data_IF_162494144752
#
_entry.id   IF_162494144752
#
_cell.length_a   1.000
_cell.length_b   1.000
_cell.length_c   1.000
_cell.angle_alpha   90.00
_cell.angle_beta   90.00
_cell.angle_gamma   90.00
#
_symmetry.space_group_name_H-M   'P 1'
#
loop_
_entity.id
_entity.type
_entity.pdbx_description
1 polymer ?
#
# COMPACT_ATOMS: atom_id res chain seq x y z
N UNK A 1 20.00 15.54 30.60
CA UNK A 1 19.40 14.07 30.19
C UNK A 1 17.93 14.09 29.32
N UNK A 2 17.79 14.37 27.78
CA UNK A 2 16.78 14.85 27.20
C UNK A 2 15.44 14.09 27.87
N UNK A 3 14.67 13.95 28.21
CA UNK A 3 13.15 13.75 28.61
C UNK A 3 12.82 12.88 27.61
N UNK A 4 12.23 11.63 27.42
CA UNK A 4 12.09 10.42 26.83
C UNK A 4 10.45 11.22 26.80
N UNK A 5 10.22 11.00 25.13
CA UNK A 5 9.03 11.40 25.01
C UNK A 5 8.06 10.52 25.03
N UNK A 6 7.22 10.66 25.77
CA UNK A 6 5.87 9.97 25.95
C UNK A 6 5.36 8.87 24.79
N UNK A 7 5.28 8.22 24.76
CA UNK A 7 4.69 6.81 23.27
C UNK A 7 3.72 6.35 23.49
N UNK A 8 2.48 6.65 22.44
CA UNK A 8 1.18 6.10 22.63
C UNK A 8 0.68 5.08 21.32
N UNK A 9 0.18 4.48 21.72
CA UNK A 9 -0.74 3.42 20.92
C UNK A 9 -1.95 3.32 20.32
N UNK A 10 -2.29 3.82 19.49
CA UNK A 10 -3.63 4.45 19.06
C UNK A 10 -4.02 3.20 18.04
N UNK A 11 -5.70 2.96 17.64
CA UNK A 11 -5.97 2.68 16.76
C UNK A 11 -6.65 3.61 15.71
N UNK A 12 -6.87 3.43 14.55
CA UNK A 12 -7.18 4.10 13.65
C UNK A 12 -8.53 3.52 12.67
N UNK A 13 -8.92 4.52 12.54
CA UNK A 13 -10.52 3.63 11.40
C UNK A 13 -10.23 4.41 10.22
N UNK A 14 -9.79 4.02 9.20
CA UNK A 14 -10.15 4.33 7.71
C UNK A 14 -11.47 3.77 6.97
N UNK A 15 -12.24 4.52 7.36
CA UNK A 15 -13.65 4.42 6.64
C UNK A 15 -13.65 4.55 5.49
N UNK A 16 -13.93 3.90 4.62
CA UNK A 16 -14.24 3.58 3.24
C UNK A 16 -15.81 3.53 2.45
N UNK A 17 -16.50 4.51 2.24
CA UNK A 17 -17.91 3.96 1.75
C UNK A 17 -17.47 3.81 0.45
N UNK A 18 -19.17 3.26 -0.27
CA UNK A 18 -19.35 2.88 -1.53
C UNK A 18 -18.69 3.60 -2.80
N UNK A 19 -18.78 4.66 -2.49
CA UNK A 19 -17.96 5.76 -3.68
C UNK A 19 -16.44 5.73 -3.47
N UNK A 20 -15.87 5.20 -2.49
CA UNK A 20 -14.06 5.13 -2.64
C UNK A 20 -13.73 6.23 -1.71
N UNK A 21 -14.58 7.04 -0.77
CA UNK A 21 -13.98 8.17 -0.10
C UNK A 21 -13.61 7.92 1.23
N UNK A 22 -13.11 8.41 1.98
CA UNK A 22 -12.50 8.55 2.86
C UNK A 22 -13.48 9.31 4.11
N UNK A 23 -13.61 9.06 5.29
CA UNK A 23 -14.14 9.37 6.24
C UNK A 23 -13.12 10.33 7.48
N UNK A 24 -13.56 11.46 7.69
CA UNK A 24 -12.83 12.63 8.24
C UNK A 24 -13.10 13.08 9.17
N UNK A 25 -12.77 13.05 10.04
CA UNK A 25 -13.41 14.39 11.41
C UNK A 25 -12.50 15.29 11.93
N UNK A 26 -13.08 16.20 12.53
CA UNK A 26 -12.46 17.54 12.95
C UNK A 26 -12.30 17.03 14.16
N UNK A 27 -11.31 17.74 15.00
CA UNK A 27 -10.52 17.39 16.11
C UNK A 27 -11.53 18.54 17.04
N UNK A 28 -12.18 18.14 18.21
CA UNK A 28 -13.15 18.99 19.16
C UNK A 28 -11.90 20.60 19.28
N UNK A 29 -12.33 21.32 20.20
CA UNK A 29 -11.77 22.59 19.98
C UNK A 29 -11.16 22.56 21.64
N UNK A 30 -11.19 21.68 22.55
CA UNK A 30 -10.57 21.52 23.94
C UNK A 30 -9.16 20.65 23.88
N UNK A 31 -9.92 19.44 22.46
CA UNK A 31 -8.38 18.84 21.83
C UNK A 31 -7.17 19.50 21.35
N UNK A 32 -5.68 19.05 21.41
CA UNK A 32 -4.39 19.51 20.94
C UNK A 32 -5.07 19.63 18.56
N UNK A 33 -4.73 20.06 18.60
CA UNK A 33 -4.65 20.64 17.03
C UNK A 33 -6.33 21.11 16.60
N UNK A 34 -7.43 21.96 17.52
CA UNK A 34 -8.59 21.72 17.22
C UNK A 34 -9.27 22.60 15.73
N UNK A 35 -9.92 21.62 15.31
CA UNK A 35 -10.89 22.09 14.30
C UNK A 35 -10.04 21.47 13.07
N UNK A 36 -8.75 20.49 13.27
CA UNK A 36 -8.20 19.63 12.53
C UNK A 36 -8.63 18.33 12.06
N UNK A 37 -8.74 18.13 10.72
CA UNK A 37 -8.85 16.89 9.95
C UNK A 37 -8.02 15.81 10.20
N UNK A 38 -8.65 14.72 10.81
CA UNK A 38 -8.20 13.15 11.06
C UNK A 38 -9.11 12.15 11.25
N UNK A 39 -8.62 10.64 10.86
CA UNK A 39 -8.92 9.99 10.71
C UNK A 39 -9.36 9.71 12.17
N UNK A 40 -10.77 8.94 11.96
CA UNK A 40 -11.25 9.01 13.57
C UNK A 40 -10.74 7.77 14.28
N UNK A 41 -10.37 7.67 15.35
CA UNK A 41 -9.78 6.38 16.41
C UNK A 41 -9.45 7.21 17.17
N UNK A 42 -8.88 6.55 18.70
CA UNK A 42 -7.99 6.54 19.92
C UNK A 42 -7.05 5.92 20.22
N UNK A 43 -7.16 5.92 21.58
CA UNK A 43 -5.85 5.40 22.31
C UNK A 43 -6.06 4.11 22.65
N UNK A 44 -5.31 3.24 22.81
CA UNK A 44 -5.41 2.19 22.77
C UNK A 44 -5.36 1.59 24.65
N UNK A 45 -6.31 1.24 25.09
CA UNK A 45 -6.41 1.27 26.66
C UNK A 45 -5.42 -0.01 26.85
N UNK A 46 -4.94 -0.22 28.23
CA UNK A 46 -4.27 -1.23 28.75
C UNK A 46 -5.42 -2.04 29.32
N UNK A 47 -4.74 -3.75 28.74
CA UNK A 47 -5.50 -4.56 28.18
C UNK A 47 -6.03 -5.01 26.91
N UNK A 48 -6.35 -3.98 25.81
CA UNK A 48 -7.75 -3.81 24.97
C UNK A 48 -6.23 -4.47 23.48
N UNK A 49 -7.39 -4.89 22.67
CA UNK A 49 -6.54 -5.14 21.39
C UNK A 49 -7.06 -4.15 20.52
N UNK A 50 -5.86 -3.68 19.43
CA UNK A 50 -5.95 -2.63 18.48
C UNK A 50 -7.61 -2.57 18.01
N UNK A 51 -8.18 -3.71 17.36
CA UNK A 51 -9.04 -3.51 16.99
C UNK A 51 -10.39 -3.58 18.02
N UNK A 52 -10.46 -3.72 19.48
CA UNK A 52 -11.17 -3.78 20.52
C UNK A 52 -11.32 -1.97 20.54
N UNK A 53 -10.26 -1.20 20.77
CA UNK A 53 -9.74 0.15 20.84
C UNK A 53 -10.83 0.79 19.69
N UNK A 54 -10.45 0.28 18.31
CA UNK A 54 -11.31 0.68 17.39
C UNK A 54 -12.96 0.51 17.10
N UNK A 55 -13.11 -0.31 17.79
CA UNK A 55 -14.61 -0.12 17.76
C UNK A 55 -15.35 0.19 19.28
N UNK A 56 -14.77 0.54 20.05
CA UNK A 56 -15.48 1.70 21.01
C UNK A 56 -14.57 3.12 20.86
N UNK A 57 -14.00 3.75 20.13
CA UNK A 57 -13.89 5.09 19.63
C UNK A 57 -14.72 5.21 18.50
N UNK A 58 -15.00 4.55 17.68
CA UNK A 58 -15.58 4.33 16.74
C UNK A 58 -17.68 4.72 16.78
N UNK A 59 -17.65 3.81 18.13
CA UNK A 59 -18.67 3.86 18.64
C UNK A 59 -18.80 5.39 19.56
N UNK A 60 -18.22 5.87 20.26
CA UNK A 60 -18.14 7.33 21.42
C UNK A 60 -18.42 8.59 20.10
N UNK A 61 -17.29 8.40 19.51
CA UNK A 61 -16.54 9.16 18.39
C UNK A 61 -17.99 9.44 17.10
N UNK A 62 -18.39 8.25 16.33
CA UNK A 62 -19.29 8.48 15.38
C UNK A 62 -20.55 8.10 15.05
N UNK A 63 -20.79 7.30 16.54
CA UNK A 63 -22.06 6.42 16.73
C UNK A 63 -22.29 5.50 16.08
N UNK A 64 -21.21 4.67 15.14
CA UNK A 64 -21.00 3.69 14.28
C UNK A 64 -20.90 2.17 14.99
N UNK A 65 -21.23 0.91 14.87
CA UNK A 65 -20.82 -0.53 14.84
C UNK A 65 -19.85 -1.09 13.37
N UNK A 66 -18.64 -1.56 14.01
CA UNK A 66 -17.81 -1.98 12.96
C UNK A 66 -18.73 -3.34 12.38
N UNK A 67 -18.77 -3.47 11.39
CA UNK A 67 -19.41 -5.04 11.14
C UNK A 67 -17.78 -5.49 9.88
N UNK A 68 -17.35 -4.68 8.87
CA UNK A 68 -16.50 -5.46 7.78
C UNK A 68 -15.09 -4.45 8.55
N UNK A 69 -14.05 -5.24 8.44
CA UNK A 69 -12.70 -4.42 8.88
C UNK A 69 -11.27 -5.03 8.65
N UNK A 70 -10.25 -4.59 8.04
CA UNK A 70 -9.15 -5.52 8.08
C UNK A 70 -7.68 -4.79 8.62
N UNK A 71 -6.95 -5.35 9.35
CA UNK A 71 -5.96 -4.01 9.30
C UNK A 71 -5.39 -3.81 8.37
N UNK A 72 -4.46 -2.90 8.14
CA UNK A 72 -4.02 -2.14 7.00
C UNK A 72 -2.31 -2.21 7.09
N UNK A 73 -2.21 -1.00 8.05
CA UNK A 73 -0.59 -0.27 8.43
C UNK A 73 -0.20 0.17 10.04
N UNK A 74 1.01 -0.36 10.04
CA UNK A 74 1.41 0.12 11.62
C UNK A 74 2.44 1.40 11.35
N UNK A 75 1.89 1.94 11.78
CA UNK A 75 2.87 3.96 10.98
C UNK A 75 3.28 4.26 12.42
N UNK A 76 4.58 4.40 12.49
CA UNK A 76 5.33 5.18 13.54
C UNK A 76 5.08 6.80 13.00
N UNK A 77 4.63 7.89 14.14
CA UNK A 77 5.35 8.91 13.90
C UNK A 77 5.70 10.05 14.99
N UNK A 78 6.68 10.54 14.47
CA UNK A 78 6.73 11.65 15.93
C UNK A 78 6.38 12.85 16.01
N UNK A 79 5.47 13.21 16.70
CA UNK A 79 5.38 14.43 16.97
C UNK A 79 6.53 15.28 17.79
N UNK A 80 6.56 16.74 17.88
CA UNK A 80 7.31 17.50 18.56
C UNK A 80 7.71 16.74 19.97
N UNK A 81 6.28 16.76 20.74
CA UNK A 81 6.37 16.35 22.02
C UNK A 81 5.62 14.69 22.21
N UNK A 82 5.35 13.96 21.45
CA UNK A 82 4.91 12.79 21.51
C UNK A 82 5.63 11.55 20.59
N UNK A 83 5.58 10.59 20.41
CA UNK A 83 5.94 9.51 19.73
C UNK A 83 4.16 8.44 19.41
N UNK A 84 4.34 8.01 18.75
CA UNK A 84 2.70 7.03 18.08
C UNK A 84 2.77 6.50 17.51
N UNK A 85 2.77 5.42 17.77
CA UNK A 85 2.16 4.02 16.49
C UNK A 85 0.73 4.13 16.26
N UNK A 86 0.48 4.22 15.19
CA UNK A 86 -0.76 4.08 14.43
C UNK A 86 -1.28 2.75 13.83
N UNK A 87 -2.08 1.91 14.33
CA UNK A 87 -2.63 1.05 13.78
C UNK A 87 -3.31 1.04 13.06
N UNK A 88 -3.63 1.45 11.84
CA UNK A 88 -4.57 1.56 11.10
C UNK A 88 -5.47 0.11 10.44
N UNK A 89 -7.02 0.92 10.25
CA UNK A 89 -7.60 -0.53 9.64
C UNK A 89 -8.75 0.41 8.79
N UNK A 90 -8.70 -0.55 7.68
CA UNK A 90 -9.87 -0.55 6.65
C UNK A 90 -11.41 -0.89 7.16
N UNK A 91 -11.81 -0.02 7.13
CA UNK A 91 -13.20 -0.36 7.64
C UNK A 91 -14.45 0.12 6.60
N UNK A 92 -14.90 -1.28 5.74
CA UNK A 92 -15.75 -1.21 4.61
C UNK A 92 -16.73 -1.33 4.74
N UNK A 93 -17.45 -1.90 6.20
CA UNK A 93 -18.72 -1.60 6.32
C UNK A 93 -19.15 -1.69 8.01
N UNK A 94 -20.25 -0.71 8.56
CA UNK A 94 -20.91 -0.58 9.38
C UNK A 94 -22.22 -0.46 9.73
N UNK A 95 -22.34 -0.41 11.07
CA UNK A 95 -23.98 -0.50 11.07
C UNK A 95 -24.14 0.87 11.85
N UNK A 96 -25.30 1.76 11.37
CA UNK A 96 -25.50 3.38 11.75
C UNK A 96 -25.13 4.28 10.85
N UNK A 97 -25.29 5.49 11.21
CA UNK A 97 -24.67 6.74 10.49
C UNK A 97 -23.91 7.61 11.16
N UNK A 98 -22.34 7.33 10.26
CA UNK A 98 -21.57 8.63 10.74
C UNK A 98 -21.83 10.31 11.11
N UNK A 99 -21.59 10.32 12.42
CA UNK A 99 -21.91 12.00 13.06
C UNK A 99 -21.13 11.82 13.92
N UNK A 100 -20.75 13.01 14.40
CA UNK A 100 -19.97 13.87 15.26
C UNK A 100 -20.75 13.47 16.31
N UNK A 101 -19.95 12.74 17.00
CA UNK A 101 -21.20 12.81 18.77
C UNK A 101 -20.30 13.76 19.55
N UNK A 102 -19.36 13.67 20.09
CA UNK A 102 -18.15 14.17 20.92
C UNK A 102 -18.05 15.67 20.50
N UNK A 103 -18.96 16.56 19.79
CA UNK A 103 -18.78 18.01 19.42
C UNK A 103 -18.25 17.80 18.48
N UNK A 104 -17.53 16.96 17.47
CA UNK A 104 -16.47 17.47 16.55
C UNK A 104 -17.34 18.46 15.61
N UNK A 105 -16.95 19.19 15.13
CA UNK A 105 -17.31 20.29 14.53
C UNK A 105 -17.71 19.88 13.12
N UNK A 106 -17.49 18.85 12.29
CA UNK A 106 -17.12 18.51 11.13
C UNK A 106 -16.83 17.11 10.88
N UNK A 107 -17.93 15.88 10.18
CA UNK A 107 -17.26 14.61 9.77
C UNK A 107 -18.16 14.58 8.17
N UNK A 108 -16.90 14.10 7.50
CA UNK A 108 -17.14 14.30 6.23
C UNK A 108 -16.48 13.50 5.30
N UNK A 109 -17.28 12.62 3.82
CA UNK A 109 -16.42 12.31 2.63
C UNK A 109 -15.44 13.01 2.01
N UNK A 110 -14.48 12.35 2.21
CA UNK A 110 -13.64 13.12 1.05
C UNK A 110 -12.74 11.84 -0.39
N UNK A 111 -12.16 12.88 -1.25
CA UNK A 111 -11.65 11.78 -2.11
C UNK A 111 -9.76 11.75 -0.99
N UNK A 112 -9.64 10.42 -1.11
CA UNK A 112 -7.99 10.57 -0.67
C UNK A 112 -7.25 11.44 -0.85
N UNK A 113 -7.39 11.73 -2.73
CA UNK A 113 -6.33 12.81 -3.09
C UNK A 113 -6.51 14.28 -2.53
N UNK A 114 -8.26 15.07 -2.56
CA UNK A 114 -8.35 15.60 -2.35
C UNK A 114 -8.10 15.78 -0.94
N UNK A 115 -8.31 15.11 0.51
CA UNK A 115 -8.40 15.27 1.63
C UNK A 115 -6.60 15.33 1.69
N UNK A 116 -5.99 14.98 1.01
CA UNK A 116 -4.19 15.13 1.52
C UNK A 116 -3.83 16.43 0.64
N UNK A 117 -4.56 16.93 1.19
CA UNK A 117 -4.51 18.87 0.27
C UNK A 117 -4.94 19.87 1.48
N UNK A 118 -5.79 19.21 2.15
CA UNK A 118 -6.57 20.01 3.03
C UNK A 118 -5.78 21.10 3.90
N UNK A 119 -5.78 21.96 4.18
CA UNK A 119 -4.64 22.88 4.74
C UNK A 119 -4.68 22.35 6.74
N UNK A 120 -5.61 22.33 7.09
CA UNK A 120 -5.75 21.74 8.61
C UNK A 120 -5.66 20.36 8.38
N UNK A 121 -4.78 19.61 7.77
CA UNK A 121 -4.85 17.62 8.04
C UNK A 121 -3.57 17.33 8.70
N UNK A 122 -4.14 16.76 9.80
CA UNK A 122 -2.63 16.08 11.02
C UNK A 122 -1.92 15.59 10.50
N UNK A 123 -0.22 15.85 10.29
CA UNK A 123 0.83 15.34 9.47
C UNK A 123 0.75 13.71 9.40
N UNK A 124 0.36 13.17 10.77
CA UNK A 124 0.48 11.86 10.50
C UNK A 124 -1.14 10.76 9.63
N UNK A 125 -1.89 12.14 8.82
CA UNK A 125 -2.70 11.36 8.25
C UNK A 125 -2.37 11.76 6.58
N UNK A 126 -1.65 12.38 6.21
CA UNK A 126 -1.04 12.62 4.84
C UNK A 126 -0.91 11.27 3.98
N UNK A 127 0.70 10.84 5.14
CA UNK A 127 1.03 9.67 4.24
C UNK A 127 -0.26 8.34 3.85
N UNK A 128 -0.83 7.91 4.94
CA UNK A 128 -1.83 7.16 4.64
C UNK A 128 -3.11 7.49 3.73
N UNK A 129 -3.14 8.77 3.31
CA UNK A 129 -3.94 9.08 2.29
C UNK A 129 -3.69 9.38 0.98
N UNK A 130 -2.23 9.33 0.84
CA UNK A 130 -1.20 9.23 -0.62
C UNK A 130 -1.20 7.98 -0.27
N UNK A 131 -1.20 7.02 0.20
CA UNK A 131 -1.13 5.27 -0.14
C UNK A 131 -2.66 4.97 -0.67
N UNK A 132 -3.41 5.93 -0.14
CA UNK A 132 -4.56 5.14 -0.49
C UNK A 132 -5.45 5.44 -1.88
N UNK A 133 -4.98 6.93 -2.27
CA UNK A 133 -4.48 7.74 -3.94
C UNK A 133 -4.09 6.73 -4.73
N UNK A 134 -2.87 6.45 -4.00
CA UNK A 134 -1.62 6.67 -4.94
C UNK A 134 -1.37 4.59 -5.46
N UNK A 135 -1.58 4.00 -4.63
CA UNK A 135 -1.77 2.42 -4.84
C UNK A 135 -3.12 1.86 -4.37
N UNK A 136 -3.19 0.88 -5.58
CA UNK A 136 -3.92 0.72 -5.82
C UNK A 136 -4.25 -1.69 -4.88
N UNK A 137 -4.83 -1.79 -4.71
CA UNK A 137 -5.08 -2.76 -3.62
C UNK A 137 -4.76 -4.09 -4.50
N UNK A 138 -4.44 -4.44 -6.13
CA UNK A 138 -4.39 -5.48 -6.95
C UNK A 138 -3.13 -4.52 -7.62
N UNK A 139 -1.62 -5.56 -7.59
CA UNK A 139 -0.28 -4.85 -8.28
C UNK A 139 0.01 -6.02 -9.61
N UNK A 140 -0.30 -5.46 -10.11
CA UNK A 140 0.38 -6.59 -11.33
C UNK A 140 1.72 -6.50 -11.89
N UNK A 141 2.10 -7.58 -12.23
CA UNK A 141 3.82 -7.78 -12.66
C UNK A 141 3.80 -8.66 -13.70
N UNK A 142 4.45 -8.07 -15.08
CA UNK A 142 4.14 -8.44 -15.83
C UNK A 142 4.77 -9.97 -16.42
N UNK A 143 3.86 -11.10 -17.16
CA UNK A 143 4.07 -12.39 -17.52
C UNK A 143 5.55 -12.23 -18.09
N UNK A 144 6.06 -13.27 -18.05
CA UNK A 144 7.40 -13.47 -19.41
C UNK A 144 6.98 -13.08 -20.61
N UNK A 145 7.36 -12.49 -21.22
CA UNK A 145 6.90 -12.53 -22.86
C UNK A 145 8.57 -12.89 -23.57
N UNK A 146 8.58 -13.35 -24.88
CA UNK A 146 9.22 -13.38 -25.90
C UNK A 146 9.64 -12.80 -27.12
N UNK A 147 10.62 -12.67 -27.08
CA UNK A 147 10.72 -11.75 -28.45
C UNK A 147 9.60 -11.75 -29.64
N UNK A 148 9.37 -12.99 -29.75
CA UNK A 148 8.45 -13.68 -31.04
C UNK A 148 6.49 -13.27 -30.90
N UNK A 149 6.19 -12.78 -29.19
CA UNK A 149 5.23 -12.64 -28.75
C UNK A 149 4.57 -11.47 -29.61
N UNK A 150 3.19 -11.65 -29.69
CA UNK A 150 2.75 -10.62 -31.06
C UNK A 150 2.74 -9.85 -29.39
N UNK A 151 2.85 -8.03 -30.46
CA UNK A 151 2.33 -6.93 -29.70
C UNK A 151 1.19 -6.93 -29.15
N UNK A 152 -0.08 -8.02 -29.92
CA UNK A 152 -1.32 -7.39 -29.00
C UNK A 152 -1.76 -8.14 -28.14
N UNK A 153 -0.67 -9.28 -27.43
CA UNK A 153 -0.87 -9.81 -26.56
C UNK A 153 -0.68 -8.97 -24.92
N UNK A 154 0.68 -7.88 -25.15
CA UNK A 154 0.62 -7.04 -24.26
C UNK A 154 -0.51 -5.91 -23.92
N UNK A 155 -1.05 -5.34 -24.82
CA UNK A 155 -2.39 -4.61 -24.97
C UNK A 155 -3.40 -5.05 -24.54
N UNK A 156 -3.81 -6.37 -24.41
CA UNK A 156 -4.64 -7.74 -24.18
C UNK A 156 -4.87 -7.48 -22.56
N UNK A 157 -3.26 -8.15 -22.16
CA UNK A 157 -2.76 -8.34 -20.80
C UNK A 157 -2.91 -6.99 -19.87
N UNK A 158 -3.21 -5.62 -20.55
CA UNK A 158 -3.23 -5.05 -19.39
C UNK A 158 -4.71 -4.74 -19.54
N UNK A 159 -6.00 -4.66 -20.76
CA UNK A 159 -6.92 -4.38 -20.55
C UNK A 159 -7.83 -5.73 -19.71
N UNK A 160 -7.37 -6.66 -19.99
CA UNK A 160 -8.05 -7.72 -19.13
C UNK A 160 -7.40 -7.30 -17.22
N UNK A 161 -6.00 -6.79 -17.58
CA UNK A 161 -6.12 -6.73 -15.97
C UNK A 161 -6.48 -5.70 -15.22
N UNK A 162 -7.12 -4.45 -16.05
CA UNK A 162 -7.80 -2.93 -15.95
C UNK A 162 -9.12 -3.14 -15.32
N UNK A 163 -9.82 -4.29 -16.63
CA UNK A 163 -11.18 -4.61 -16.20
C UNK A 163 -10.90 -5.89 -14.78
N UNK A 164 -10.20 -6.44 -14.13
CA UNK A 164 -10.13 -6.87 -13.15
C UNK A 164 -9.78 -5.88 -11.85
N UNK A 165 -9.90 -4.70 -12.22
CA UNK A 165 -9.78 -3.72 -11.22
C UNK A 165 -8.17 -3.43 -10.71
N UNK A 166 -7.17 -3.67 -11.75
CA UNK A 166 -5.79 -3.66 -11.64
C UNK A 166 -5.46 -2.10 -12.30
N UNK A 167 -4.86 -1.14 -11.35
CA UNK A 167 -4.62 0.25 -11.54
C UNK A 167 -3.25 0.36 -11.38
N UNK A 168 -2.23 -0.59 -10.58
CA UNK A 168 -0.66 -0.41 -10.57
C UNK A 168 -0.26 -1.62 -11.08
N UNK A 169 0.69 -1.08 -12.36
CA UNK A 169 1.22 -2.64 -12.99
C UNK A 169 3.22 -2.65 -12.40
N UNK A 170 3.60 -3.45 -13.02
CA UNK A 170 5.35 -3.63 -12.76
C UNK A 170 5.75 -4.31 -14.39
N UNK A 171 6.57 -3.32 -14.87
CA UNK A 171 7.26 -4.64 -16.35
C UNK A 171 8.50 -4.66 -15.44
N UNK A 172 8.64 -6.32 -15.70
CA UNK A 172 9.58 -6.95 -15.12
C UNK A 172 10.08 -8.15 -16.12
N UNK A 173 10.98 -7.89 -16.84
CA UNK A 173 11.58 -8.90 -17.70
C UNK A 173 13.15 -9.72 -17.65
N UNK A 174 12.90 -10.45 -16.57
CA UNK A 174 14.73 -10.46 -16.04
C UNK A 174 15.37 -11.52 -16.98
N UNK A 175 14.82 -12.22 -17.91
CA UNK A 175 15.30 -13.84 -18.56
C UNK A 175 15.23 -13.23 -20.28
N UNK A 176 14.94 -12.11 -20.53
CA UNK A 176 15.12 -11.62 -21.96
C UNK A 176 16.06 -11.88 -22.55
N UNK A 177 15.93 -12.86 -24.03
CA UNK A 177 17.08 -13.55 -24.55
C UNK A 177 18.00 -12.75 -24.41
N UNK A 178 17.98 -11.78 -25.05
CA UNK A 178 19.38 -10.37 -25.31
C UNK A 178 19.50 -9.60 -24.37
N UNK A 179 19.58 -9.96 -22.89
CA UNK A 179 19.55 -9.02 -22.02
C UNK A 179 18.71 -7.71 -22.16
N UNK A 180 18.62 -8.16 -20.36
CA UNK A 180 17.57 -6.56 -19.96
C UNK A 180 17.80 -5.24 -20.36
N UNK A 181 18.84 -4.87 -20.92
CA UNK A 181 19.36 -3.40 -21.42
C UNK A 181 18.59 -2.93 -22.95
N UNK A 182 18.17 -4.16 -23.55
CA UNK A 182 17.93 -4.24 -25.20
C UNK A 182 17.31 -3.15 -25.75
N UNK A 183 17.21 -2.32 -26.66
CA UNK A 183 16.33 -1.69 -27.24
C UNK A 183 14.92 -2.22 -27.81
N UNK A 184 14.90 -3.68 -27.98
CA UNK A 184 13.62 -4.16 -28.41
C UNK A 184 12.70 -3.99 -27.28
N UNK A 185 13.43 -4.28 -25.96
CA UNK A 185 12.85 -4.26 -24.46
C UNK A 185 12.01 -3.27 -23.91
N UNK A 186 13.26 -2.36 -24.40
CA UNK A 186 12.67 -0.85 -23.83
C UNK A 186 11.10 -0.30 -24.91
N UNK A 187 11.63 -0.75 -25.98
CA UNK A 187 10.09 -0.16 -26.56
C UNK A 187 8.94 -1.16 -26.26
N UNK A 188 9.01 -2.42 -25.73
CA UNK A 188 8.09 -2.87 -25.07
C UNK A 188 7.68 -2.14 -23.85
N UNK A 189 8.15 -1.85 -22.80
CA UNK A 189 8.46 -0.81 -22.06
C UNK A 189 7.67 1.00 -22.57
N UNK A 190 7.82 0.87 -23.21
CA UNK A 190 7.50 2.22 -23.72
C UNK A 190 6.26 2.29 -23.98
N UNK A 191 5.63 0.72 -24.74
CA UNK A 191 4.37 0.75 -24.98
C UNK A 191 3.41 0.28 -23.81
N UNK A 192 3.92 -0.62 -23.04
CA UNK A 192 3.34 -1.13 -21.75
C UNK A 192 2.59 0.95 -20.95
N UNK A 193 3.80 1.21 -20.91
CA UNK A 193 3.77 2.42 -19.95
C UNK A 193 2.36 3.92 -20.60
N UNK A 194 2.29 3.86 -22.16
CA UNK A 194 1.96 4.40 -22.56
C UNK A 194 0.14 3.46 -22.38
N UNK A 195 0.30 2.35 -22.73
CA UNK A 195 -1.34 1.76 -22.55
C UNK A 195 -1.72 2.23 -21.03
N UNK A 196 -0.33 1.83 -20.53
CA UNK A 196 -1.08 1.90 -18.46
C UNK A 196 -1.63 3.22 -18.40
N UNK A 197 -0.98 4.77 -18.78
CA UNK A 197 -1.76 5.78 -19.01
C UNK A 197 -2.84 5.70 -20.03
N UNK A 198 -3.20 5.70 -20.79
CA UNK A 198 -4.26 6.35 -21.43
C UNK A 198 -5.41 5.37 -20.48
N UNK A 199 -5.10 4.41 -19.92
CA UNK A 199 -6.35 3.62 -18.63
C UNK A 199 -6.34 4.55 -17.53
N UNK A 200 -5.34 5.37 -16.98
CA UNK A 200 -5.18 5.96 -15.92
C UNK A 200 -4.55 4.80 -15.00
N UNK A 201 -4.15 3.73 -15.10
CA UNK A 201 -3.15 3.05 -14.31
C UNK A 201 -1.91 3.66 -14.25
N UNK A 202 -0.89 3.29 -13.42
CA UNK A 202 0.87 3.48 -13.01
C UNK A 202 1.53 2.35 -13.93
N UNK A 203 2.58 2.60 -14.25
CA UNK A 203 3.78 1.46 -14.43
C UNK A 203 5.05 1.57 -14.15
N UNK A 204 5.63 0.71 -13.19
CA UNK A 204 6.93 1.06 -12.71
C UNK A 204 8.02 -0.14 -13.07
N UNK A 205 8.48 0.45 -13.27
CA UNK A 205 9.60 -0.97 -13.52
C UNK A 205 10.65 -1.41 -13.12
N UNK A 206 10.77 -2.81 -12.90
CA UNK A 206 11.72 -3.30 -12.14
C UNK A 206 13.46 -2.96 -12.28
N UNK A 207 14.11 -3.22 -10.66
CA UNK A 207 15.37 -2.73 -11.18
C UNK A 207 16.30 -3.75 -11.88
N UNK A 208 15.89 -4.79 -12.37
CA UNK A 208 16.68 -5.89 -13.31
C UNK A 208 17.10 -4.90 -14.59
N UNK A 209 16.09 -3.83 -14.62
CA UNK A 209 16.15 -3.33 -15.74
C UNK A 209 17.02 -1.68 -15.50
N UNK A 210 17.97 -1.26 -16.72
CA UNK A 210 18.60 -0.26 -16.70
C UNK A 210 18.23 1.01 -16.13
N UNK A 211 18.88 1.82 -15.16
CA UNK A 211 18.53 3.06 -14.11
C UNK A 211 18.10 3.63 -15.29
N UNK A 212 18.38 4.15 -16.03
CA UNK A 212 18.37 5.22 -17.33
C UNK A 212 16.73 5.09 -17.76
N UNK A 213 16.02 3.94 -17.74
CA UNK A 213 14.75 4.06 -17.68
C UNK A 213 13.66 4.06 -16.47
N UNK A 214 14.43 4.49 -15.61
CA UNK A 214 13.73 4.43 -14.00
C UNK A 214 12.74 5.78 -14.26
N UNK A 215 13.68 6.74 -14.47
CA UNK A 215 12.81 8.18 -14.81
C UNK A 215 11.66 7.77 -15.56
N UNK A 216 11.24 7.48 -16.79
CA UNK A 216 10.22 7.22 -17.47
C UNK A 216 9.13 6.72 -16.76
N UNK A 217 9.21 5.64 -16.22
CA UNK A 217 8.08 4.97 -15.56
C UNK A 217 8.07 5.90 -14.55
N UNK A 218 6.40 5.37 -13.77
CA UNK A 218 5.80 5.94 -12.36
C UNK A 218 6.28 5.92 -10.79
N UNK A 219 7.37 4.82 -11.28
CA UNK A 219 8.53 4.33 -10.17
C UNK A 219 9.11 3.59 -10.84
N UNK A 220 9.84 3.38 -9.69
CA UNK A 220 11.04 1.89 -9.55
C UNK A 220 10.17 0.74 -8.46
N UNK A 221 10.58 -0.30 -8.60
CA UNK A 221 10.18 -1.95 -7.68
C UNK A 221 11.80 -2.46 -7.72
N UNK A 222 12.27 -2.21 -6.67
CA UNK A 222 13.91 -2.68 -6.00
C UNK A 222 13.61 -3.89 -5.98
N UNK A 223 14.62 -4.73 -6.79
CA UNK A 223 14.54 -6.17 -6.16
C UNK A 223 15.46 -6.09 -4.49
N UNK A 224 15.81 -6.72 -3.49
CA UNK A 224 16.18 -6.81 -2.56
C UNK A 224 17.42 -6.51 -2.26
N UNK A 225 18.26 -7.44 -3.70
CA UNK A 225 19.63 -7.54 -4.00
C UNK A 225 20.02 -6.35 -4.71
N UNK A 226 19.59 -5.12 -4.98
CA UNK A 226 19.61 -3.83 -5.63
C UNK A 226 19.07 -2.62 -4.84
N UNK A 227 18.00 -2.95 -4.23
CA UNK A 227 18.01 -1.86 -2.53
C UNK A 227 19.00 -1.97 -1.35
N UNK A 228 19.89 -2.99 -1.37
CA UNK A 228 21.20 -2.99 -0.40
C UNK A 228 22.20 -2.13 -0.87
N UNK A 229 22.22 -2.11 -2.29
CA UNK A 229 23.41 -1.49 -2.73
C UNK A 229 23.39 -0.13 -3.09
N UNK A 230 21.90 0.47 -2.15
CA UNK A 230 21.61 1.90 -2.52
C UNK A 230 22.30 2.62 -1.21
N UNK A 231 22.45 3.90 -1.34
CA UNK A 231 22.60 4.63 0.28
C UNK A 231 21.35 5.50 0.58
N UNK A 232 21.06 6.07 -0.71
CA UNK A 232 19.84 6.67 -0.61
C UNK A 232 18.54 6.35 -1.32
N UNK A 233 17.36 6.70 -1.76
CA UNK A 233 16.57 6.93 -2.58
C UNK A 233 16.50 7.50 -3.94
N UNK A 234 16.49 6.39 -4.71
CA UNK A 234 17.40 6.78 -6.37
C UNK A 234 16.24 7.50 -7.29
N UNK A 235 15.29 8.05 -6.58
CA UNK A 235 14.05 8.66 -7.03
C UNK A 235 13.36 9.82 -6.79
N UNK A 236 12.60 10.75 -7.09
CA UNK A 236 12.27 11.62 -6.39
C UNK A 236 11.28 11.67 -5.98
N UNK A 237 10.55 12.02 -5.00
CA UNK A 237 9.47 11.64 -3.84
C UNK A 237 8.18 11.99 -5.06
N UNK A 238 7.80 12.28 -5.83
CA UNK A 238 6.98 12.62 -6.57
C UNK A 238 6.89 11.24 -7.34
N UNK A 239 7.96 10.60 -7.74
CA UNK A 239 7.55 8.99 -8.26
C UNK A 239 7.64 7.65 -6.66
N UNK A 240 6.88 6.41 -7.60
CA UNK A 240 6.59 5.48 -6.21
C UNK A 240 7.97 4.38 -6.01
N UNK A 241 8.29 4.11 -5.10
CA UNK A 241 9.42 3.29 -4.63
C UNK A 241 8.90 1.96 -3.84
N UNK A 242 8.95 1.04 -5.03
CA UNK A 242 8.57 -0.33 -4.09
C UNK A 242 10.20 -1.27 -3.70
N UNK A 243 9.79 -1.98 -2.92
CA UNK A 243 11.30 -2.48 -2.44
C UNK A 243 10.43 -4.50 -2.40
N UNK A 244 11.31 -5.21 -3.29
CA UNK A 244 11.09 -6.45 -2.51
C UNK A 244 11.52 -6.86 -1.21
N UNK A 245 10.89 -7.59 -0.25
CA UNK A 245 11.46 -8.00 0.72
C UNK A 245 11.16 -9.52 1.03
N UNK A 246 12.05 -10.19 1.92
CA UNK A 246 11.91 -11.49 1.98
C UNK A 246 11.78 -11.94 3.69
N UNK A 247 12.88 -10.91 4.74
CA UNK A 247 12.91 -10.86 5.82
C UNK A 247 13.13 -9.90 6.44
N UNK A 248 13.05 -9.78 7.80
CA UNK A 248 13.48 -7.98 8.27
C UNK A 248 14.36 -7.01 7.66
N UNK A 249 15.36 -7.51 7.30
CA UNK A 249 16.51 -7.18 7.22
C UNK A 249 16.49 -6.48 5.69
N UNK A 250 15.31 -6.63 5.03
CA UNK A 250 15.39 -6.00 3.49
C UNK A 250 14.22 -4.53 4.16
N UNK A 251 13.07 -5.19 4.95
CA UNK A 251 12.19 -3.96 5.54
C UNK A 251 12.65 -3.04 6.04
N UNK A 252 13.55 -3.33 6.91
CA UNK A 252 14.55 -1.92 7.42
C UNK A 252 15.18 -1.79 6.15
N UNK A 253 15.77 -2.04 5.86
CA UNK A 253 16.54 -1.31 4.67
C UNK A 253 15.60 -0.74 3.39
N UNK A 254 14.24 -1.26 2.96
CA UNK A 254 13.37 -0.38 2.59
C UNK A 254 12.97 1.00 2.74
N UNK A 255 12.49 0.65 4.37
CA UNK A 255 12.91 1.51 5.50
C UNK A 255 13.49 2.97 5.37
N UNK A 256 14.89 2.61 5.44
CA UNK A 256 15.59 3.45 5.17
C UNK A 256 16.13 4.56 3.77
N UNK A 257 15.67 3.75 2.16
CA UNK A 257 15.21 3.86 1.12
C UNK A 257 14.02 4.98 0.90
N UNK A 258 13.47 5.05 2.23
CA UNK A 258 12.43 5.92 2.10
C UNK A 258 11.22 5.20 0.90
N UNK A 259 11.02 3.91 1.32
CA UNK A 259 9.90 3.14 0.34
C UNK A 259 8.58 3.46 0.57
N UNK A 260 7.74 3.79 -0.47
CA UNK A 260 6.55 4.01 -0.44
C UNK A 260 5.50 2.58 -0.06
N UNK A 261 6.07 1.72 -0.62
CA UNK A 261 5.77 0.48 -0.24
C UNK A 261 6.67 -0.98 -0.42
N UNK A 262 6.11 -2.11 0.17
CA UNK A 262 6.62 -3.55 0.13
C UNK A 262 6.16 -4.13 -0.90
N UNK A 263 7.21 -4.99 -1.58
CA UNK A 263 6.25 -6.83 -1.66
C UNK A 263 6.70 -7.64 -1.17
N UNK A 264 6.26 -8.06 -0.21
CA UNK A 264 7.14 -9.40 0.71
C UNK A 264 6.22 -10.67 0.36
N UNK A 265 7.03 -11.42 0.20
CA UNK A 265 7.23 -12.91 -0.15
C UNK A 265 8.14 -13.86 -0.11
N UNK A 266 8.25 -15.14 -0.98
CA UNK A 266 6.73 -15.78 -0.59
C UNK A 266 5.63 -16.11 -0.12
N UNK A 267 4.66 -15.76 -0.28
CA UNK A 267 3.84 -16.23 0.98
C UNK A 267 3.00 -17.70 0.84
N UNK A 268 3.13 -18.25 -0.28
CA UNK A 268 2.33 -19.50 -0.44
C UNK A 268 3.48 -20.28 -1.98
N UNK A 269 3.36 -21.33 -1.95
CA UNK A 269 3.87 -22.48 -2.33
C UNK A 269 4.29 -21.50 -3.93
N UNK A 270 4.90 -21.63 -4.88
CA UNK A 270 5.08 -20.63 -6.23
C UNK A 270 5.37 -21.44 -7.37
N UNK A 271 5.29 -21.59 -8.20
CA UNK A 271 5.59 -21.85 -9.75
C UNK A 271 6.98 -21.88 -10.03
N UNK A 272 6.87 -19.98 -9.45
CA UNK A 272 8.34 -19.42 -9.61
C UNK A 272 9.73 -19.57 -8.92
N UNK A 273 9.33 -20.55 -7.61
CA UNK A 273 9.85 -20.57 -6.43
C UNK A 273 10.14 -22.07 -5.65
N UNK A 274 10.13 -23.49 -6.79
CA UNK A 274 9.14 -24.81 -6.21
C UNK A 274 10.11 -25.21 -5.37
N UNK A 275 11.18 -25.17 -5.12
CA UNK A 275 12.42 -25.16 -3.95
C UNK A 275 12.33 -24.64 -2.66
N UNK A 276 11.58 -23.33 -2.17
CA UNK A 276 11.87 -22.63 -1.32
C UNK A 276 10.30 -22.82 -0.54
N UNK A 277 10.63 -23.47 0.84
CA UNK A 277 9.74 -23.16 2.27
C UNK A 277 8.54 -21.85 2.01
N UNK A 278 7.41 -21.98 1.74
CA UNK A 278 6.64 -20.43 1.52
C UNK A 278 6.72 -20.36 3.17
N UNK A 279 6.35 -18.97 3.27
CA UNK A 279 6.75 -18.06 4.37
C UNK A 279 5.19 -18.10 5.46
N UNK A 280 3.99 -18.64 4.85
CA UNK A 280 2.93 -18.56 5.04
C UNK A 280 2.52 -16.73 5.69
N UNK A 281 1.00 -17.61 5.87
CA UNK A 281 0.59 -16.01 6.66
C UNK A 281 0.67 -15.14 7.80
N UNK A 282 0.99 -16.02 8.84
CA UNK A 282 1.42 -15.90 10.24
C UNK A 282 2.48 -15.20 9.80
N UNK A 283 3.77 -15.92 9.67
CA UNK A 283 5.01 -15.54 9.07
C UNK A 283 4.86 -13.74 8.43
N UNK A 284 4.19 -13.85 7.60
CA UNK A 284 4.01 -12.58 6.73
C UNK A 284 3.14 -11.70 7.40
N UNK A 285 2.08 -11.79 8.21
CA UNK A 285 1.40 -10.64 9.23
C UNK A 285 2.77 -10.19 10.33
N UNK A 286 3.39 -10.77 10.81
CA UNK A 286 4.74 -10.71 11.67
C UNK A 286 5.44 -9.55 11.02
N UNK A 287 5.67 -9.92 9.94
CA UNK A 287 6.84 -9.22 9.01
C UNK A 287 5.94 -7.69 8.56
N UNK A 288 5.22 -8.17 7.84
CA UNK A 288 3.84 -6.91 7.66
C UNK A 288 3.83 -5.40 8.47
N UNK A 289 3.40 -6.09 9.67
CA UNK A 289 3.34 -5.37 10.97
C UNK A 289 4.45 -4.47 11.30
N UNK A 290 5.65 -4.96 10.91
CA UNK A 290 6.83 -3.90 10.86
C UNK A 290 7.14 -3.11 10.15
N UNK A 291 6.44 -3.14 9.19
CA UNK A 291 6.93 -2.26 7.85
C UNK A 291 6.74 -0.54 7.89
N UNK A 292 5.86 -0.22 8.55
CA UNK A 292 5.23 0.66 8.43
C UNK A 292 4.79 1.43 7.45
N UNK A 293 5.02 0.58 6.44
CA UNK A 293 4.36 1.10 4.98
C UNK A 293 3.05 0.29 4.69
N UNK A 294 2.59 0.60 3.71
CA UNK A 294 1.86 -0.68 2.65
C UNK A 294 2.48 -1.37 2.39
N UNK A 295 1.99 -3.21 2.26
CA UNK A 295 2.53 -4.18 1.89
C UNK A 295 1.83 -4.95 1.03
N UNK A 296 2.14 -5.48 -0.48
CA UNK A 296 1.37 -6.17 -1.14
C UNK A 296 2.46 -7.75 -0.70
N UNK A 297 1.27 -8.68 -0.47
CA UNK A 297 1.50 -10.25 -0.22
C UNK A 297 1.98 -10.66 -1.99
N UNK A 298 2.56 -11.48 -2.38
CA UNK A 298 3.03 -12.07 -3.33
C UNK A 298 3.45 -13.74 -2.64
N UNK A 299 2.81 -14.42 -4.48
CA UNK A 299 3.63 -15.74 -4.15
C UNK A 299 2.93 -16.69 -3.90
N UNK A 300 1.97 -17.62 -5.22
CA UNK A 300 1.02 -18.37 -5.32
C UNK A 300 -0.35 -17.88 -4.80
N UNK A 301 -0.51 -16.42 -5.03
CA UNK A 301 -1.76 -15.44 -4.95
C UNK A 301 -2.64 -15.48 -6.41
N UNK A 302 -3.83 -15.28 -5.75
CA UNK A 302 -5.10 -15.11 -7.14
C UNK A 302 -5.62 -13.89 -6.88
N UNK A 303 -6.45 -13.04 -7.31
CA UNK A 303 -7.07 -12.05 -7.24
C UNK A 303 -8.42 -12.15 -5.46
N UNK A 304 -8.53 -13.35 -5.59
CA UNK A 304 -9.71 -14.32 -4.85
C UNK A 304 -8.89 -14.52 -3.35
N UNK A 305 -7.86 -14.39 -3.20
CA UNK A 305 -7.18 -13.95 -2.00
C UNK A 305 -6.75 -12.83 -1.51
N UNK A 306 -7.21 -11.78 -2.05
CA UNK A 306 -6.89 -10.17 -1.47
C UNK A 306 -7.39 -10.23 0.04
N UNK A 307 -8.98 -10.98 -0.10
CA UNK A 307 -9.75 -10.61 1.54
C UNK A 307 -8.58 -11.32 2.62
N UNK A 308 -8.13 -12.52 2.05
CA UNK A 308 -7.34 -13.68 3.42
C UNK A 308 -6.05 -12.46 3.61
N UNK A 309 -5.85 -12.00 2.04
CA UNK A 309 -4.53 -10.72 2.14
C UNK A 309 -4.13 -9.46 3.51
N UNK A 310 -5.15 -9.11 3.20
CA UNK A 310 -6.08 -7.68 3.55
C UNK A 310 -6.23 -8.27 5.32
N UNK A 311 -6.46 -9.16 5.71
CA UNK A 311 -6.76 -10.20 7.10
C UNK A 311 -5.55 -9.91 7.91
N UNK A 312 -4.58 -10.49 7.13
CA UNK A 312 -3.04 -10.88 7.50
C UNK A 312 -2.26 -9.39 7.45
N UNK A 313 -2.54 -7.97 7.13
CA UNK A 313 -2.07 -7.07 7.24
C UNK A 313 -1.21 -6.50 5.73
N UNK A 314 -1.68 -7.23 4.87
CA UNK A 314 -1.72 -6.60 3.57
C UNK A 314 -1.99 -5.47 3.14
N UNK A 315 -2.03 -4.73 2.61
CA UNK A 315 -2.55 -3.51 1.27
C UNK A 315 -3.25 -4.64 0.62
N UNK A 316 -2.84 -5.15 -0.29
CA UNK A 316 -3.07 -5.76 -1.36
C UNK A 316 -2.15 -6.74 -1.88
N UNK A 317 -2.51 -7.09 -2.80
CA UNK A 317 -1.59 -9.11 -3.66
C UNK A 317 -1.50 -8.73 -5.09
N UNK A 318 0.01 -9.13 -5.30
CA UNK A 318 0.77 -8.72 -6.04
C UNK A 318 0.84 -10.26 -7.40
N UNK A 319 0.44 -10.59 -8.35
CA UNK A 319 0.30 -11.51 -9.25
C UNK A 319 1.27 -11.50 -10.09
N UNK A 320 1.30 -12.76 -11.26
CA UNK A 320 2.48 -12.55 -12.58
C UNK A 320 1.13 -12.48 -13.43
N UNK A 321 0.44 -13.74 -13.57
CA UNK A 321 -0.64 -14.20 -14.64
C UNK A 321 -1.50 -14.19 -13.92
N UNK A 322 -2.19 -14.22 -12.52
CA UNK A 322 -3.50 -14.69 -11.79
C UNK A 322 -4.30 -13.34 -12.40
N UNK A 323 -3.75 -11.53 -13.05
CA UNK A 323 -5.01 -11.24 -13.83
C UNK A 323 -5.86 -11.08 -14.80
N UNK A 324 -4.87 -12.57 -15.54
CA UNK A 324 -5.23 -12.59 -17.30
C UNK A 324 -7.05 -12.89 -17.01
N UNK A 325 -7.66 -12.87 -17.66
CA UNK A 325 -9.41 -13.44 -18.12
C UNK A 325 -8.76 -14.73 -18.03
N UNK A 326 -9.10 -15.97 -17.77
CA UNK A 326 -8.92 -17.21 -18.50
C UNK A 326 -10.05 -16.81 -19.49
N UNK A 327 -9.53 -17.37 -20.87
CA UNK A 327 -10.33 -18.27 -22.10
C UNK A 327 -11.43 -18.85 -21.96
#
# INVERSE_FOLDING_TARGET
MSATKPFLNVAVGVLINAAGEVLLAQRPRDKSWPDWWEFPGGKIETGETALAALGRELKEELGIQITTVSPWVCYDYEYPKTRVRLAFFLVTAWDGEPKGIEGQQGVRWFKAEDAATLDKLLPASIAPLRWLSELSALYAISPAWHPESDPEELSQYVAQAIQRGVRLFQFRQPQWPTGTACPKLKRLFEHMLALCHAQGAKLLINSVHPKAWWAAADGVQLRAADAILLEERPLAESKLLGVSCHHLGDILNARRLAADFMLLGHVLASSSHPNEAAMGWHKFAELAAQASRPVYAIGGLRPTDLEVAQAHHAHGIAAISAFKLSQ
#
